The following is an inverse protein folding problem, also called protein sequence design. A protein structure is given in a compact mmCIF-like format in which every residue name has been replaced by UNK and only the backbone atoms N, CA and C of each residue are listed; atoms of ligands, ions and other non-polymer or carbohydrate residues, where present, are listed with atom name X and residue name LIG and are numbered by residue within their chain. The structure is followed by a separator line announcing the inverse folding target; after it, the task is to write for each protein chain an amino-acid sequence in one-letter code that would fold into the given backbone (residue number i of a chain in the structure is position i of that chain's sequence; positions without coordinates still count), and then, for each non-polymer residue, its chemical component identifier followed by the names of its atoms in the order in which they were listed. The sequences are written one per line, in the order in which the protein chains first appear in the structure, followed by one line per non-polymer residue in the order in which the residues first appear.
data_IF_782107397356
#
_entry.id   IF_782107397356
#
_cell.length_a   1.000
_cell.length_b   1.000
_cell.length_c   1.000
_cell.angle_alpha   90.00
_cell.angle_beta   90.00
_cell.angle_gamma   90.00
#
_symmetry.space_group_name_H-M   'P 1'
#
loop_
_entity.id
_entity.type
_entity.pdbx_description
1 polymer ?
#
# COMPACT_ATOMS: atom_id res chain seq x y z
N UNK A 1 6.80 25.20 -13.58
CA UNK A 1 5.78 23.88 -13.39
C UNK A 1 5.87 22.77 -12.74
N UNK A 2 7.48 22.97 -11.77
CA UNK A 2 6.95 21.21 -10.62
C UNK A 2 6.70 21.86 -10.13
N UNK A 3 6.37 23.00 -8.93
CA UNK A 3 5.83 23.44 -7.98
C UNK A 3 3.89 23.14 -8.53
N UNK A 4 3.49 23.24 -9.54
CA UNK A 4 2.02 23.19 -9.67
C UNK A 4 1.34 21.98 -9.42
N UNK A 5 2.26 20.79 -10.37
CA UNK A 5 2.05 19.35 -10.26
C UNK A 5 1.81 19.19 -8.85
N UNK A 6 3.01 19.30 -8.03
CA UNK A 6 3.51 18.56 -7.03
C UNK A 6 2.17 19.00 -6.27
N UNK A 7 1.35 20.28 -5.89
CA UNK A 7 0.25 20.73 -5.28
C UNK A 7 -1.14 20.01 -5.44
N UNK A 8 -1.44 19.81 -7.47
CA UNK A 8 -2.36 19.03 -7.97
C UNK A 8 -2.25 17.52 -7.02
N UNK A 9 -1.29 17.13 -7.13
CA UNK A 9 -0.76 15.63 -6.94
C UNK A 9 -1.22 15.59 -5.02
N UNK A 10 -0.85 16.30 -4.51
CA UNK A 10 -1.34 16.25 -3.10
C UNK A 10 -2.57 16.44 -2.20
N UNK A 11 -3.00 17.07 -3.37
CA UNK A 11 -4.63 17.64 -3.40
C UNK A 11 -5.19 16.37 -3.79
N UNK A 12 -5.09 15.80 -5.12
CA UNK A 12 -5.62 14.68 -5.43
C UNK A 12 -5.39 13.47 -4.01
N UNK A 13 -4.01 13.43 -3.44
CA UNK A 13 -3.77 12.28 -2.30
C UNK A 13 -4.83 12.54 -1.41
N UNK A 14 -5.01 14.41 -1.06
CA UNK A 14 -5.71 14.87 0.31
C UNK A 14 -6.95 14.15 -0.03
N UNK A 15 -8.13 14.23 -1.28
CA UNK A 15 -9.07 14.05 -1.19
C UNK A 15 -9.52 12.80 -1.43
N UNK A 16 -8.94 11.92 -1.63
CA UNK A 16 -9.01 10.42 -1.03
C UNK A 16 -8.65 10.03 -0.36
N UNK A 17 -7.77 10.38 0.38
CA UNK A 17 -7.59 9.91 2.17
C UNK A 17 -8.67 10.56 3.04
N UNK A 18 -9.15 11.31 2.14
CA UNK A 18 -10.86 12.24 2.74
C UNK A 18 -11.83 11.62 2.79
N UNK A 19 -11.73 11.02 1.34
CA UNK A 19 -13.43 9.96 1.21
C UNK A 19 -12.96 8.82 2.01
N UNK A 20 -12.00 8.14 2.17
CA UNK A 20 -11.70 7.02 2.72
C UNK A 20 -11.66 6.88 4.31
N UNK A 21 -11.58 8.10 4.87
CA UNK A 21 -11.87 8.44 6.27
C UNK A 21 -13.50 8.65 6.39
N UNK A 22 -13.42 9.27 5.35
CA UNK A 22 -15.09 9.94 5.73
C UNK A 22 -15.66 8.61 5.61
N UNK A 23 -15.19 7.65 4.84
CA UNK A 23 -16.10 6.33 4.70
C UNK A 23 -15.79 5.58 5.81
N UNK A 24 -14.55 5.32 6.08
CA UNK A 24 -14.61 4.66 7.58
C UNK A 24 -15.37 5.19 9.18
N UNK A 25 -15.45 6.56 8.89
CA UNK A 25 -15.63 7.40 10.10
C UNK A 25 -17.98 6.96 9.82
N UNK A 26 -18.11 7.15 9.08
CA UNK A 26 -19.49 7.31 8.79
C UNK A 26 -19.92 5.61 8.21
N UNK A 27 -19.45 4.74 7.41
CA UNK A 27 -20.00 3.74 6.93
C UNK A 27 -20.09 2.93 7.94
N UNK A 28 -19.03 2.66 8.47
CA UNK A 28 -18.79 1.61 10.01
C UNK A 28 -20.02 1.80 10.74
N UNK A 29 -20.63 2.38 11.59
CA UNK A 29 -21.65 2.88 12.38
C UNK A 29 -22.83 2.55 11.45
N UNK A 30 -22.79 2.81 10.32
CA UNK A 30 -24.10 2.86 10.03
C UNK A 30 -24.72 1.12 9.11
N UNK A 31 -23.38 0.22 8.64
CA UNK A 31 -23.64 -0.85 8.22
C UNK A 31 -23.88 -1.77 9.36
N UNK A 32 -23.38 -1.39 10.45
CA UNK A 32 -23.82 -1.96 12.14
C UNK A 32 -24.58 -1.72 12.27
N UNK A 33 -25.80 -0.28 12.44
CA UNK A 33 -26.84 0.24 12.85
C UNK A 33 -27.67 -0.83 12.05
N UNK A 34 -27.36 -0.76 10.94
CA UNK A 34 -28.36 -1.42 9.67
C UNK A 34 -28.48 -3.04 10.00
N UNK A 35 -27.34 -3.78 10.31
CA UNK A 35 -27.04 -5.01 10.43
C UNK A 35 -27.82 -6.02 12.38
N UNK A 36 -27.95 -4.62 13.03
CA UNK A 36 -28.80 -4.94 14.27
C UNK A 36 -30.05 -4.42 14.43
N UNK A 37 -30.50 -3.73 13.44
CA UNK A 37 -31.37 -3.24 13.90
C UNK A 37 -33.00 -3.37 14.23
N UNK A 38 -33.27 -4.79 13.51
CA UNK A 38 -34.40 -5.98 13.87
C UNK A 38 -34.12 -6.46 14.99
N UNK A 39 -33.05 -6.72 15.37
CA UNK A 39 -33.12 -7.46 16.80
C UNK A 39 -33.70 -6.42 17.42
N UNK A 40 -32.56 -5.01 17.47
CA UNK A 40 -32.92 -3.46 18.66
C UNK A 40 -34.32 -3.43 18.86
N UNK A 41 -35.13 -3.77 17.58
CA UNK A 41 -36.73 -3.62 17.44
C UNK A 41 -36.74 -4.57 18.49
N UNK A 42 -37.20 -5.87 18.28
CA UNK A 42 -37.66 -6.76 18.92
C UNK A 42 -37.41 -6.78 20.67
N UNK A 43 -36.09 -6.45 20.78
CA UNK A 43 -35.86 -5.90 22.24
C UNK A 43 -36.37 -4.85 22.68
N UNK A 44 -36.78 -4.04 21.97
CA UNK A 44 -37.54 -2.61 22.31
C UNK A 44 -39.23 -3.66 22.76
N UNK A 45 -39.50 -3.99 21.70
CA UNK A 45 -41.17 -4.20 21.45
C UNK A 45 -41.32 -5.41 23.13
N UNK A 46 -40.12 -6.54 23.58
CA UNK A 46 -40.25 -7.40 24.39
C UNK A 46 -40.22 -6.20 25.83
N UNK A 47 -38.90 -4.85 25.61
CA UNK A 47 -39.51 -3.96 26.98
C UNK A 47 -40.51 -3.97 27.20
N UNK A 48 -41.25 -3.35 26.56
CA UNK A 48 -42.48 -2.09 25.97
C UNK A 48 -43.88 -3.68 26.89
N UNK A 49 -43.82 -5.19 26.06
CA UNK A 49 -44.59 -5.87 26.43
C UNK A 49 -44.13 -6.42 27.85
N UNK A 50 -43.10 -6.60 28.10
CA UNK A 50 -42.59 -7.30 29.56
C UNK A 50 -42.97 -6.16 30.49
N UNK A 51 -43.20 -4.83 30.34
CA UNK A 51 -43.58 -3.82 31.22
C UNK A 51 -44.97 -3.76 31.43
N UNK A 52 -45.35 -3.96 30.25
CA UNK A 52 -47.31 -3.84 30.44
C UNK A 52 -47.64 -5.12 31.14
N UNK A 53 -46.91 -6.38 30.89
CA UNK A 53 -46.98 -7.88 31.76
C UNK A 53 -46.82 -7.42 33.35
N UNK A 54 -45.35 -6.89 33.92
CA UNK A 54 -45.29 -6.76 35.32
C UNK A 54 -46.22 -5.47 35.82
N UNK A 55 -46.70 -4.56 35.07
CA UNK A 55 -47.71 -3.30 35.28
C UNK A 55 -49.07 -3.99 35.46
N UNK A 56 -49.71 -4.95 34.91
CA UNK A 56 -50.91 -6.06 34.60
C UNK A 56 -51.35 -6.68 35.63
N UNK A 57 -50.02 -7.76 36.02
CA UNK A 57 -50.24 -8.73 36.63
C UNK A 57 -49.59 -8.80 38.38
N UNK A 58 -48.52 -7.71 38.04
CA UNK A 58 -47.86 -7.79 39.84
C UNK A 58 -47.95 -6.81 39.73
N UNK A 59 -49.18 -5.42 39.59
CA UNK A 59 -49.79 -4.25 40.07
C UNK A 59 -48.36 -3.09 40.41
N UNK A 60 -47.18 -3.54 39.63
CA UNK A 60 -45.97 -2.60 39.99
C UNK A 60 -46.49 -1.44 39.17
N UNK A 61 -46.06 0.18 40.11
CA UNK A 61 -46.48 1.18 39.00
C UNK A 61 -45.09 1.24 37.47
N UNK A 62 -45.82 2.06 36.80
CA UNK A 62 -45.05 2.01 35.71
C UNK A 62 -43.65 2.29 35.60
N UNK A 63 -42.99 2.92 36.36
CA UNK A 63 -41.39 3.18 36.41
C UNK A 63 -41.13 1.63 37.49
N UNK A 64 -41.61 0.98 37.80
CA UNK A 64 -41.19 -0.57 38.78
C UNK A 64 -41.04 -1.30 37.55
N UNK A 65 -42.63 -1.22 36.45
CA UNK A 65 -42.56 -2.27 35.74
C UNK A 65 -41.73 -2.34 34.26
N UNK A 66 -41.03 -0.93 33.95
CA UNK A 66 -40.39 -0.91 33.19
C UNK A 66 -38.78 -1.49 33.59
N UNK A 67 -38.15 -1.03 35.05
CA UNK A 67 -37.14 -1.35 35.81
C UNK A 67 -37.37 -3.06 35.66
N UNK A 68 -38.32 -3.60 36.19
CA UNK A 68 -38.62 -5.18 36.00
C UNK A 68 -37.96 -6.35 34.55
N UNK A 69 -38.81 -5.01 34.09
CA UNK A 69 -38.69 -5.27 32.23
C UNK A 69 -37.34 -5.48 31.70
N UNK A 70 -36.40 -4.47 32.36
CA UNK A 70 -35.21 -4.24 31.84
C UNK A 70 -34.17 -5.30 32.50
N UNK A 71 -34.22 -5.55 33.98
CA UNK A 71 -33.84 -6.65 34.51
C UNK A 71 -34.13 -8.16 34.16
N UNK A 72 -35.37 -8.43 33.32
CA UNK A 72 -35.39 -9.63 32.74
C UNK A 72 -34.80 -9.84 31.71
N UNK A 73 -34.80 -8.90 31.31
CA UNK A 73 -34.30 -9.24 29.51
C UNK A 73 -32.96 -8.75 29.86
N UNK A 74 -32.18 -8.42 30.36
CA UNK A 74 -30.75 -8.04 30.12
C UNK A 74 -30.11 -9.60 31.43
N UNK A 75 -30.67 -9.92 32.37
CA UNK A 75 -30.64 -11.16 32.56
C UNK A 75 -29.54 -11.18 34.03
N UNK A 76 -30.38 -9.68 34.18
CA UNK A 76 -29.23 -8.98 35.75
C UNK A 76 -29.91 -9.92 36.85
N UNK A 77 -31.32 -10.09 36.44
CA UNK A 77 -31.80 -10.48 37.53
C UNK A 77 -32.37 -9.77 38.82
N UNK A 78 -32.31 -8.26 38.77
CA UNK A 78 -32.61 -7.57 39.95
C UNK A 78 -33.97 -7.20 40.34
N UNK A 79 -34.82 -7.62 39.86
CA UNK A 79 -36.24 -8.24 39.82
C UNK A 79 -36.80 -9.66 39.93
N UNK A 80 -37.70 -10.24 40.75
CA UNK A 80 -37.93 -11.48 40.88
C UNK A 80 -39.26 -11.26 41.14
N UNK A 81 -39.98 -11.83 40.36
CA UNK A 81 -41.64 -11.49 40.25
C UNK A 81 -41.76 -12.66 41.84
N UNK A 82 -43.31 -11.73 42.32
CA UNK A 82 -43.41 -12.25 43.90
C UNK A 82 -43.01 -12.75 44.41
N UNK A 83 -41.49 -11.83 44.87
CA UNK A 83 -40.12 -12.34 45.86
C UNK A 83 -39.77 -13.31 45.62
N UNK A 84 -39.70 -14.46 44.43
CA UNK A 84 -38.98 -15.33 44.63
C UNK A 84 -39.95 -16.59 44.47
N UNK A 85 -41.43 -16.52 44.79
CA UNK A 85 -42.58 -17.64 45.08
C UNK A 85 -43.09 -18.16 43.74
N UNK A 86 -42.13 -18.79 43.27
CA UNK A 86 -42.89 -19.23 41.87
C UNK A 86 -44.27 -19.96 41.25
N UNK A 87 -44.51 -20.42 43.04
CA UNK A 87 -45.96 -21.28 42.97
C UNK A 87 -47.06 -20.43 42.93
N UNK A 88 -47.24 -19.25 43.10
CA UNK A 88 -48.24 -17.96 42.92
C UNK A 88 -48.41 -17.33 42.08
N UNK A 89 -47.23 -17.54 40.78
CA UNK A 89 -47.48 -17.28 39.66
C UNK A 89 -49.17 -18.05 38.69
N UNK A 90 -49.57 -17.05 38.10
CA UNK A 90 -50.33 -17.30 36.84
C UNK A 90 -49.32 -18.12 36.01
N UNK A 91 -50.46 -19.41 35.35
CA UNK A 91 -49.55 -20.17 34.59
C UNK A 91 -49.81 -18.86 32.85
N UNK A 92 -50.38 -17.90 33.10
CA UNK A 92 -50.59 -17.39 31.68
C UNK A 92 -48.84 -16.33 31.70
N UNK A 93 -49.05 -16.01 33.26
CA UNK A 93 -47.56 -14.95 33.50
C UNK A 93 -46.65 -15.66 33.30
N UNK A 94 -46.49 -16.89 33.86
CA UNK A 94 -45.21 -18.13 33.89
C UNK A 94 -44.93 -18.25 32.57
N UNK A 95 -45.71 -18.58 31.63
CA UNK A 95 -45.68 -18.50 30.16
C UNK A 95 -44.77 -17.52 29.39
N UNK A 96 -45.66 -16.30 29.66
CA UNK A 96 -45.06 -15.16 28.57
C UNK A 96 -43.83 -14.91 29.21
N UNK A 97 -43.20 -14.90 30.66
CA UNK A 97 -41.79 -15.06 31.13
C UNK A 97 -41.13 -15.66 30.40
N UNK A 98 -41.34 -16.97 30.65
CA UNK A 98 -40.40 -18.26 29.46
C UNK A 98 -40.21 -17.20 28.32
N UNK A 99 -40.88 -17.01 27.54
CA UNK A 99 -41.01 -17.04 26.11
C UNK A 99 -40.06 -15.90 25.72
N UNK A 100 -40.63 -14.48 27.35
CA UNK A 100 -39.38 -13.34 27.09
C UNK A 100 -37.50 -13.47 27.18
N UNK A 101 -37.88 -14.37 28.66
CA UNK A 101 -36.59 -14.84 28.52
C UNK A 101 -35.76 -15.53 27.20
N UNK A 102 -36.12 -16.84 26.73
CA UNK A 102 -35.71 -17.68 25.61
C UNK A 102 -35.61 -16.09 24.09
N UNK A 103 -36.43 -15.07 23.78
CA UNK A 103 -36.35 -14.38 22.79
C UNK A 103 -35.38 -13.36 23.33
N UNK A 104 -35.18 -13.24 24.56
CA UNK A 104 -34.41 -11.73 25.02
C UNK A 104 -32.69 -13.12 24.46
N UNK A 105 -32.12 -13.94 24.82
CA UNK A 105 -31.51 -14.56 24.88
C UNK A 105 -30.91 -15.25 23.62
N UNK A 106 -32.07 -15.16 22.65
CA UNK A 106 -32.34 -15.57 21.25
C UNK A 106 -31.81 -14.46 20.53
N UNK A 107 -32.17 -12.70 20.64
CA UNK A 107 -32.04 -11.69 20.18
C UNK A 107 -30.46 -11.28 20.65
N UNK A 108 -30.02 -11.45 22.00
CA UNK A 108 -28.94 -11.16 22.45
C UNK A 108 -27.23 -11.71 21.59
N UNK A 109 -27.67 -13.54 21.18
CA UNK A 109 -26.74 -14.14 20.40
C UNK A 109 -26.86 -13.60 19.06
N UNK A 110 -28.21 -13.06 18.55
CA UNK A 110 -28.36 -12.27 17.18
C UNK A 110 -27.48 -11.45 16.65
N UNK A 111 -27.59 -10.60 17.83
CA UNK A 111 -26.65 -9.47 17.94
C UNK A 111 -24.92 -9.48 17.69
N UNK A 112 -24.73 -10.70 18.81
CA UNK A 112 -23.49 -10.43 18.68
C UNK A 112 -23.15 -11.67 16.96
N UNK A 113 -23.83 -12.44 16.74
CA UNK A 113 -23.04 -12.84 15.25
C UNK A 113 -23.33 -11.55 14.13
N UNK A 114 -24.50 -10.75 14.60
CA UNK A 114 -24.45 -9.97 13.16
C UNK A 114 -23.36 -8.78 13.22
N UNK A 115 -22.79 -9.00 14.54
CA UNK A 115 -21.40 -7.66 14.85
C UNK A 115 -20.40 -8.37 14.36
N UNK A 116 -20.33 -9.28 14.55
CA UNK A 116 -19.11 -10.39 13.93
C UNK A 116 -19.10 -10.60 12.49
N UNK A 117 -20.22 -10.84 11.59
CA UNK A 117 -20.64 -10.90 10.85
C UNK A 117 -20.34 -9.55 10.01
N UNK A 118 -20.34 -8.59 10.15
CA UNK A 118 -20.56 -7.50 9.90
C UNK A 118 -18.71 -6.75 10.19
N UNK A 119 -18.23 -7.03 10.80
CA UNK A 119 -17.11 -6.70 11.05
C UNK A 119 -15.92 -7.69 10.15
N UNK A 120 -16.11 -8.75 9.74
CA UNK A 120 -15.71 -10.08 8.60
C UNK A 120 -16.60 -8.94 7.55
N UNK A 121 -17.32 -8.62 6.76
CA UNK A 121 -17.68 -8.33 5.81
C UNK A 121 -17.84 -7.01 5.84
N UNK A 122 -17.01 -6.07 6.71
CA UNK A 122 -16.58 -4.85 6.65
C UNK A 122 -15.30 -4.76 5.95
N UNK A 123 -14.44 -5.86 6.20
CA UNK A 123 -13.12 -6.37 5.77
C UNK A 123 -13.00 -6.73 4.31
N UNK A 124 -14.50 -7.73 3.88
CA UNK A 124 -14.51 -7.86 2.31
C UNK A 124 -15.00 -6.88 1.78
N UNK A 125 -16.17 -5.74 2.58
CA UNK A 125 -16.42 -4.49 1.77
C UNK A 125 -15.27 -3.43 1.47
N UNK A 126 -14.27 -3.52 1.90
CA UNK A 126 -12.77 -2.88 1.40
C UNK A 126 -12.40 -3.46 0.50
N UNK A 127 -12.26 -4.53 0.18
CA UNK A 127 -11.67 -5.20 -1.06
C UNK A 127 -12.55 -4.67 -2.61
N UNK A 128 -14.14 -4.70 -2.36
CA UNK A 128 -14.75 -4.42 -3.14
C UNK A 128 -14.75 -2.85 -3.45
N UNK A 129 -14.49 -1.98 -2.76
CA UNK A 129 -14.24 -0.76 -3.03
C UNK A 129 -12.49 -0.35 -3.34
N UNK A 130 -11.63 -1.01 -3.15
CA UNK A 130 -10.40 -1.43 -3.79
C UNK A 130 -10.40 -1.24 -5.41
N UNK A 131 -11.45 -2.71 -5.58
CA UNK A 131 -11.69 -3.53 -7.08
C UNK A 131 -12.18 -1.51 -7.61
N UNK A 132 -13.31 -1.18 -6.80
CA UNK A 132 -13.72 -0.11 -7.55
C UNK A 132 -12.82 1.69 -7.68
N UNK A 133 -11.69 1.10 -6.97
CA UNK A 133 -10.77 2.43 -6.86
C UNK A 133 -9.82 2.04 -8.05
N UNK A 134 -9.38 1.14 -8.57
CA UNK A 134 -8.47 0.52 -9.09
C UNK A 134 -9.36 0.82 -10.37
N UNK A 135 -10.42 0.17 -10.63
CA UNK A 135 -11.43 0.34 -11.99
C UNK A 135 -11.10 1.83 -12.64
N UNK A 136 -11.34 2.50 -11.68
CA UNK A 136 -11.04 4.73 -12.28
C UNK A 136 -9.66 4.61 -12.21
N UNK A 137 -8.64 4.02 -12.15
CA UNK A 137 -7.08 4.71 -12.29
C UNK A 137 -7.20 4.66 -14.23
N UNK A 138 -5.92 5.02 -14.46
CA UNK A 138 -5.64 5.40 -16.20
C UNK A 138 -4.33 5.93 -16.14
N UNK A 139 -3.72 5.20 -16.69
CA UNK A 139 -2.00 5.22 -17.00
C UNK A 139 -1.46 5.34 -15.56
N UNK A 140 -1.66 4.44 -14.90
CA UNK A 140 -1.25 3.79 -13.26
C UNK A 140 -0.02 2.74 -13.55
N UNK A 141 1.19 2.92 -12.23
CA UNK A 141 1.48 1.56 -12.75
C UNK A 141 1.24 0.19 -11.91
N UNK A 142 1.72 -0.79 -12.65
CA UNK A 142 1.63 -2.14 -12.05
C UNK A 142 2.96 -2.78 -11.13
N UNK A 143 3.03 -2.78 -9.57
CA UNK A 143 4.21 -2.93 -9.28
C UNK A 143 3.91 -4.23 -8.70
N UNK A 144 4.39 -5.50 -9.15
CA UNK A 144 4.73 -6.34 -8.47
C UNK A 144 5.56 -7.00 -8.03
N UNK A 145 5.06 -8.24 -6.75
CA UNK A 145 6.02 -7.84 -5.77
C UNK A 145 6.59 -6.85 -4.88
N UNK A 146 6.09 -7.10 -3.63
CA UNK A 146 6.11 -5.76 -2.70
C UNK A 146 7.36 -6.31 -0.88
N UNK A 147 8.43 -6.70 -2.05
CA UNK A 147 9.86 -7.17 -1.49
C UNK A 147 10.15 -5.63 -1.12
N UNK A 148 11.71 -5.66 -0.30
CA UNK A 148 12.16 -4.85 -0.11
C UNK A 148 12.94 -3.82 -1.29
N UNK A 149 12.92 -4.14 -2.90
CA UNK A 149 12.31 -3.40 -3.54
C UNK A 149 11.55 -2.94 -4.31
N UNK A 150 10.31 -3.82 -4.03
CA UNK A 150 9.21 -3.28 -4.73
C UNK A 150 8.55 -2.29 -3.99
N UNK A 151 8.86 -1.86 -2.00
CA UNK A 151 8.55 -0.99 -1.70
C UNK A 151 9.35 0.45 -1.98
N UNK A 152 11.21 0.57 -2.13
CA UNK A 152 11.59 1.17 -2.45
C UNK A 152 10.81 1.98 -4.18
N UNK A 153 10.36 0.75 -5.18
CA UNK A 153 9.89 1.59 -6.34
C UNK A 153 8.20 2.22 -5.67
N UNK A 154 7.59 1.32 -5.23
CA UNK A 154 6.11 2.49 -4.42
C UNK A 154 6.22 3.71 -3.83
N UNK A 155 7.30 3.73 -3.14
CA UNK A 155 8.12 4.84 -2.00
C UNK A 155 8.67 6.41 -3.30
N UNK A 156 9.05 5.82 -4.34
CA UNK A 156 9.70 6.49 -5.10
C UNK A 156 8.40 6.93 -6.78
N UNK A 157 7.46 5.92 -6.64
CA UNK A 157 6.38 6.86 -7.35
C UNK A 157 5.62 7.81 -6.61
N UNK A 158 5.39 6.75 -5.04
CA UNK A 158 4.58 8.24 -4.19
C UNK A 158 5.12 9.17 -3.92
N UNK A 159 6.22 9.82 -3.86
CA UNK A 159 7.00 10.94 -3.97
C UNK A 159 6.96 11.31 -5.36
N UNK A 160 6.90 11.20 -6.40
CA UNK A 160 6.64 11.83 -7.72
C UNK A 160 4.84 11.76 -7.86
N UNK A 161 4.33 11.42 -6.84
CA UNK A 161 2.67 11.46 -7.46
C UNK A 161 2.25 10.91 -8.60
N UNK A 162 2.73 9.75 -8.78
CA UNK A 162 2.02 8.58 -9.68
C UNK A 162 1.07 7.72 -9.01
N UNK A 163 0.29 7.80 -9.84
CA UNK A 163 -0.73 6.45 -9.17
C UNK A 163 -0.02 5.39 -9.31
N UNK A 164 -0.65 4.21 -8.55
CA UNK A 164 -0.01 2.47 -8.69
C UNK A 164 -0.67 1.30 -7.99
N UNK A 165 -0.81 0.53 -8.61
CA UNK A 165 -1.55 -0.62 -7.89
C UNK A 165 -0.52 -1.81 -7.38
N UNK A 166 -0.25 -2.11 -6.14
CA UNK A 166 0.46 -3.88 -5.88
C UNK A 166 0.17 -5.03 -5.86
N UNK A 167 0.68 -5.73 -6.61
CA UNK A 167 0.45 -7.19 -7.02
C UNK A 167 1.13 -7.75 -5.61
N UNK A 168 0.62 -8.64 -4.82
CA UNK A 168 1.56 -9.19 -3.67
C UNK A 168 0.41 -10.92 -3.75
N UNK A 169 1.44 -11.72 -3.51
CA UNK A 169 1.06 -13.08 -2.81
C UNK A 169 0.90 -13.04 -1.62
N UNK A 170 1.31 -12.33 -0.75
CA UNK A 170 1.25 -12.45 0.81
C UNK A 170 -0.24 -11.59 1.70
N UNK A 171 -0.64 -12.22 2.06
CA UNK A 171 -1.79 -11.91 2.79
C UNK A 171 -1.79 -10.98 3.74
N UNK A 172 -0.34 -11.37 4.69
CA UNK A 172 -0.57 -10.35 5.35
C UNK A 172 0.37 -9.35 5.02
N UNK A 173 0.83 -9.05 4.22
CA UNK A 173 1.43 -7.90 3.15
C UNK A 173 0.06 -6.38 2.49
N UNK A 174 -0.75 -7.98 1.56
CA UNK A 174 -1.84 -7.08 1.42
C UNK A 174 -2.61 -6.47 2.37
N UNK A 175 -2.70 -7.52 3.32
CA UNK A 175 -3.51 -6.72 4.90
C UNK A 175 -2.83 -4.88 5.25
N UNK A 176 -1.30 -5.45 5.10
CA UNK A 176 -1.01 -4.22 6.28
C UNK A 176 -0.68 -3.07 4.84
N UNK A 177 -0.62 -2.98 3.46
CA UNK A 177 -1.05 -2.30 2.37
C UNK A 177 -2.53 -1.81 2.24
N UNK A 178 -3.54 -2.07 2.37
CA UNK A 178 -5.29 -1.71 2.75
C UNK A 178 -5.19 -1.42 3.40
N UNK A 179 -4.67 -1.63 4.65
CA UNK A 179 -4.36 -0.59 6.27
C UNK A 179 -3.86 0.61 6.06
N UNK A 180 -2.56 1.04 4.98
CA UNK A 180 -2.06 1.91 4.43
C UNK A 180 -2.56 2.82 3.74
N UNK A 181 -3.91 2.73 3.19
CA UNK A 181 -4.84 3.23 2.11
C UNK A 181 -3.72 2.72 0.82
N UNK A 182 -2.91 1.83 0.36
CA UNK A 182 -2.61 1.70 -0.49
C UNK A 182 -2.85 0.52 -1.48
N UNK A 183 -3.41 0.51 -2.87
CA UNK A 183 -4.55 0.08 -4.00
C UNK A 183 -3.37 -1.28 -3.77
N UNK A 184 -3.83 -2.10 -3.80
CA UNK A 184 -3.35 -3.39 -3.99
C UNK A 184 -4.34 -4.50 -4.42
N UNK A 185 -3.79 -5.52 -4.75
CA UNK A 185 -4.57 -7.24 -5.41
C UNK A 185 -3.60 -7.90 -4.39
N UNK A 186 -4.63 -8.85 -4.10
CA UNK A 186 -3.98 -10.30 -3.60
C UNK A 186 -3.82 -11.16 -4.79
N UNK A 187 -2.77 -11.67 -5.11
CA UNK A 187 -2.34 -13.28 -6.11
C UNK A 187 -2.75 -14.44 -5.37
N UNK A 188 -3.89 -14.63 -5.98
CA UNK A 188 -3.83 -16.26 -4.99
C UNK A 188 -3.89 -17.42 -6.07
N UNK A 189 -3.35 -18.61 -5.59
CA UNK A 189 -3.04 -19.54 -6.35
C UNK A 189 -2.23 -19.71 -7.41
N UNK A 190 -1.38 -18.55 -7.64
CA UNK A 190 -0.67 -18.26 -8.86
C UNK A 190 -1.16 -17.81 -10.07
N UNK A 191 -2.44 -17.30 -10.23
CA UNK A 191 -2.95 -17.20 -11.28
C UNK A 191 -2.75 -15.16 -11.26
N UNK A 192 -1.38 -14.96 -12.44
CA UNK A 192 -1.30 -13.67 -12.44
C UNK A 192 -2.14 -13.42 -13.65
N UNK A 193 -2.30 -13.43 -14.42
CA UNK A 193 -3.45 -13.32 -15.58
C UNK A 193 -4.48 -12.66 -14.92
N UNK A 194 -5.10 -13.35 -13.93
CA UNK A 194 -6.43 -13.00 -12.79
C UNK A 194 -5.90 -11.72 -11.88
N UNK A 195 -4.87 -11.80 -11.35
CA UNK A 195 -4.20 -10.25 -10.62
C UNK A 195 -3.93 -9.36 -11.32
N UNK A 196 -3.16 -9.50 -12.55
CA UNK A 196 -3.22 -8.38 -13.72
C UNK A 196 -4.35 -7.61 -14.27
N UNK A 197 -5.31 -8.37 -14.11
CA UNK A 197 -7.07 -7.96 -14.89
C UNK A 197 -7.50 -7.47 -13.81
N UNK A 198 -7.52 -8.18 -12.76
CA UNK A 198 -7.81 -6.96 -11.31
C UNK A 198 -7.20 -6.04 -11.12
N UNK A 199 -5.91 -5.79 -11.59
CA UNK A 199 -4.87 -4.45 -11.31
C UNK A 199 -5.52 -3.63 -12.77
N UNK A 200 -5.98 -4.08 -13.31
CA UNK A 200 -6.55 -3.22 -14.72
C UNK A 200 -5.49 -3.33 -15.64
N UNK A 201 -4.57 -4.13 -16.11
CA UNK A 201 -3.62 -4.04 -16.82
C UNK A 201 -3.61 -3.22 -18.33
N UNK A 202 -5.41 -3.47 -19.00
CA UNK A 202 -5.41 -2.66 -19.68
C UNK A 202 -5.42 -1.07 -19.92
N UNK A 203 -5.70 -0.59 -18.99
CA UNK A 203 -5.40 0.81 -18.51
C UNK A 203 -4.11 1.23 -17.76
N UNK A 204 -3.06 0.30 -17.40
CA UNK A 204 -1.94 0.72 -16.70
C UNK A 204 -1.05 1.31 -18.11
N UNK A 205 0.46 2.00 -17.18
CA UNK A 205 1.20 2.41 -18.70
C UNK A 205 2.40 1.47 -18.40
N UNK A 206 2.70 1.02 -17.16
CA UNK A 206 3.94 0.57 -16.98
C UNK A 206 3.82 -0.70 -15.94
N UNK A 207 4.09 -1.96 -16.44
CA UNK A 207 4.32 -3.05 -15.24
C UNK A 207 5.82 -2.92 -15.09
N UNK A 208 6.03 -2.69 -13.40
CA UNK A 208 6.91 -3.43 -12.86
C UNK A 208 7.14 -4.61 -11.85
N UNK A 209 7.95 -5.37 -12.07
CA UNK A 209 8.07 -6.70 -12.24
C UNK A 209 9.00 -6.85 -11.25
N UNK A 210 8.90 -7.20 -9.71
CA UNK A 210 10.41 -6.96 -8.05
C UNK A 210 10.19 -8.00 -7.27
N UNK A 211 9.54 -9.11 -8.09
CA UNK A 211 9.32 -10.30 -6.77
C UNK A 211 11.25 -11.02 -6.95
N UNK A 212 10.95 -11.69 -5.52
CA UNK A 212 12.05 -12.67 -5.13
C UNK A 212 12.00 -13.54 -6.56
N UNK A 213 11.71 -14.30 -6.49
CA UNK A 213 11.40 -15.38 -7.50
C UNK A 213 11.65 -14.79 -8.89
N UNK A 214 12.93 -15.36 -9.49
CA UNK A 214 12.89 -15.24 -11.34
C UNK A 214 11.87 -16.31 -11.62
N UNK A 215 11.21 -17.33 -11.56
CA UNK A 215 10.40 -17.69 -12.39
C UNK A 215 9.00 -16.99 -12.35
N UNK A 216 9.01 -16.38 -10.94
CA UNK A 216 7.46 -15.75 -10.42
C UNK A 216 7.45 -14.78 -11.49
N UNK A 217 8.69 -13.67 -11.42
CA UNK A 217 8.90 -12.83 -12.25
C UNK A 217 8.67 -12.93 -14.07
N UNK A 218 8.92 -13.87 -13.79
CA UNK A 218 8.98 -14.53 -15.84
C UNK A 218 7.58 -14.73 -16.25
N UNK A 219 6.82 -15.82 -15.51
CA UNK A 219 5.23 -15.93 -15.37
C UNK A 219 4.18 -14.72 -15.81
N UNK A 220 4.49 -13.89 -14.78
CA UNK A 220 3.85 -12.17 -14.38
C UNK A 220 4.54 -11.39 -16.41
N UNK A 221 5.67 -11.65 -16.60
CA UNK A 221 6.13 -10.95 -17.76
C UNK A 221 5.32 -11.88 -19.16
N UNK A 222 5.35 -12.94 -19.07
CA UNK A 222 4.78 -13.72 -20.21
C UNK A 222 3.20 -13.26 -20.39
N UNK A 223 2.63 -13.51 -18.86
CA UNK A 223 0.71 -12.99 -18.80
C UNK A 223 0.81 -11.83 -19.01
N UNK A 224 1.90 -10.68 -19.01
CA UNK A 224 1.35 -9.26 -19.19
C UNK A 224 1.26 -9.13 -20.40
N UNK A 225 2.14 -9.82 -21.21
CA UNK A 225 2.45 -9.77 -22.68
C UNK A 225 1.51 -10.12 -23.50
N UNK A 226 0.74 -11.40 -22.91
CA UNK A 226 -0.54 -11.76 -23.58
C UNK A 226 -1.63 -10.87 -23.20
N UNK A 227 -1.74 -10.15 -22.37
CA UNK A 227 -2.91 -9.60 -21.69
C UNK A 227 -2.53 -8.37 -23.05
N UNK A 228 -1.42 -7.78 -22.98
CA UNK A 228 -1.29 -6.36 -23.44
C UNK A 228 0.17 -6.16 -24.24
N UNK A 229 0.11 -6.34 -25.33
CA UNK A 229 1.12 -6.47 -26.36
C UNK A 229 2.06 -5.38 -26.22
N UNK A 230 1.42 -4.01 -26.05
CA UNK A 230 2.03 -2.73 -26.23
C UNK A 230 2.54 -1.94 -24.40
N UNK A 231 1.99 -2.66 -23.64
CA UNK A 231 2.65 -2.22 -22.48
C UNK A 231 3.98 -2.37 -21.88
N UNK A 232 4.63 -1.48 -21.04
CA UNK A 232 5.73 -1.24 -20.93
C UNK A 232 6.15 -2.00 -19.54
N UNK A 233 7.32 -2.98 -20.11
CA UNK A 233 7.34 -4.21 -18.54
C UNK A 233 9.06 -4.19 -18.55
N UNK A 234 9.24 -3.29 -17.45
CA UNK A 234 10.39 -3.75 -16.13
C UNK A 234 10.68 -4.53 -15.66
N UNK A 235 11.79 -5.46 -15.39
CA UNK A 235 11.94 -6.53 -14.26
C UNK A 235 13.37 -6.58 -13.71
N UNK A 236 13.52 -6.87 -12.96
CA UNK A 236 14.68 -7.28 -11.94
C UNK A 236 15.13 -8.81 -12.45
N UNK A 237 16.39 -9.72 -12.78
CA UNK A 237 16.57 -10.60 -12.57
C UNK A 237 17.69 -10.60 -11.45
N UNK A 238 17.66 -12.07 -10.62
CA UNK A 238 18.81 -12.10 -9.49
C UNK A 238 19.74 -12.95 -10.05
N UNK A 239 19.24 -14.34 -11.57
CA UNK A 239 20.44 -15.08 -11.84
C UNK A 239 20.98 -14.02 -13.37
N UNK A 240 22.02 -14.02 -13.73
CA UNK A 240 22.31 -13.43 -14.96
C UNK A 240 21.95 -14.20 -16.05
N UNK A 241 22.10 -15.61 -16.24
CA UNK A 241 21.58 -16.47 -16.99
C UNK A 241 19.97 -16.42 -17.17
N UNK A 242 19.03 -15.61 -16.55
CA UNK A 242 17.88 -15.38 -17.02
C UNK A 242 18.03 -14.06 -17.57
N UNK A 243 17.97 -13.45 -18.10
CA UNK A 243 18.52 -11.85 -18.54
C UNK A 243 17.93 -12.15 -19.91
N UNK A 244 18.42 -13.00 -20.74
CA UNK A 244 17.82 -13.22 -22.23
C UNK A 244 16.88 -13.67 -22.32
N UNK A 245 16.40 -14.88 -21.27
CA UNK A 245 14.83 -15.40 -20.97
C UNK A 245 13.88 -14.33 -20.85
N UNK A 246 14.05 -13.41 -19.73
CA UNK A 246 13.24 -12.45 -19.61
C UNK A 246 13.18 -11.24 -20.41
N UNK A 247 14.34 -10.94 -21.00
CA UNK A 247 14.39 -10.32 -22.85
C UNK A 247 12.65 -10.73 -23.79
N UNK A 248 13.23 -12.07 -24.00
CA UNK A 248 12.33 -13.05 -24.94
C UNK A 248 11.34 -12.86 -24.55
N UNK A 249 10.96 -13.46 -22.94
CA UNK A 249 9.55 -13.53 -22.14
C UNK A 249 8.83 -11.93 -22.77
N UNK A 250 9.39 -11.30 -22.76
CA UNK A 250 8.66 -9.94 -23.54
C UNK A 250 8.55 -8.31 -22.38
N UNK A 251 10.08 -8.74 -21.35
CA UNK A 251 10.42 -7.29 -20.92
C UNK A 251 11.12 -6.46 -21.32
N UNK A 252 10.16 -5.39 -21.96
CA UNK A 252 11.50 -4.10 -22.42
C UNK A 252 12.62 -4.02 -21.81
N UNK A 253 12.53 -4.02 -20.43
CA UNK A 253 13.93 -3.43 -19.67
C UNK A 253 13.90 -4.59 -18.26
N UNK A 254 15.58 -4.71 -18.58
CA UNK A 254 15.60 -6.35 -17.84
C UNK A 254 17.36 -6.15 -17.05
N UNK A 255 17.01 -6.12 -15.46
CA UNK A 255 18.24 -5.13 -14.76
C UNK A 255 18.60 -6.54 -14.01
N UNK A 256 19.89 -7.50 -14.45
CA UNK A 256 20.67 -7.96 -13.65
C UNK A 256 20.90 -7.49 -12.24
N UNK A 257 20.66 -7.56 -10.91
CA UNK A 257 20.83 -7.28 -9.97
C UNK A 257 22.11 -7.41 -9.37
N UNK A 258 22.38 -8.59 -9.41
CA UNK A 258 23.70 -9.46 -8.54
C UNK A 258 25.21 -8.84 -9.56
N UNK A 259 25.06 -8.67 -10.85
CA UNK A 259 25.89 -8.33 -11.58
C UNK A 259 25.85 -6.35 -11.88
N UNK A 260 24.79 -5.81 -11.35
CA UNK A 260 24.89 -4.46 -10.93
C UNK A 260 25.28 -4.07 -10.12
N UNK A 261 24.84 -4.43 -8.82
CA UNK A 261 25.69 -4.44 -7.90
C UNK A 261 26.58 -5.02 -7.42
N UNK A 262 27.67 -6.08 -7.69
CA UNK A 262 28.53 -6.71 -8.20
C UNK A 262 29.56 -5.38 -8.49
N UNK A 263 29.17 -5.07 -9.80
CA UNK A 263 29.73 -3.88 -10.38
C UNK A 263 30.26 -2.54 -9.41
N UNK A 264 28.84 -1.90 -9.01
CA UNK A 264 28.92 -0.79 -7.61
C UNK A 264 29.48 -0.86 -6.57
N UNK A 265 29.53 -2.27 -5.70
CA UNK A 265 30.33 -2.30 -5.19
C UNK A 265 31.95 -2.65 -5.34
N UNK A 266 32.61 -3.71 -6.32
CA UNK A 266 33.42 -3.61 -7.21
C UNK A 266 34.16 -2.07 -6.97
N UNK A 267 33.69 -0.74 -7.75
CA UNK A 267 33.57 0.10 -8.20
C UNK A 267 33.67 1.12 -6.87
N UNK A 268 33.36 0.96 -6.02
CA UNK A 268 33.23 1.54 -4.52
C UNK A 268 34.74 1.42 -3.79
N UNK A 269 34.76 -0.22 -3.97
CA UNK A 269 36.31 -0.62 -3.26
C UNK A 269 37.56 0.63 -3.76
N UNK A 270 37.23 0.61 -5.55
CA UNK A 270 38.64 1.19 -5.81
C UNK A 270 38.85 2.25 -5.84
N UNK A 271 37.51 3.14 -5.77
CA UNK A 271 37.29 4.64 -5.82
C UNK A 271 37.62 5.23 -4.59
N UNK A 272 38.49 6.29 -3.67
CA UNK A 272 38.53 6.85 -2.99
C UNK A 272 37.45 7.44 -2.28
N UNK A 273 36.31 7.87 -2.81
CA UNK A 273 35.09 8.52 -2.25
C UNK A 273 33.59 8.62 -3.63
N UNK A 274 33.30 6.50 -3.31
CA UNK A 274 32.37 6.86 -4.54
C UNK A 274 30.68 7.53 -3.92
N UNK A 275 30.15 8.23 -4.69
CA UNK A 275 29.02 9.58 -4.08
C UNK A 275 28.14 9.03 -5.06
N UNK A 276 28.26 8.22 -6.37
CA UNK A 276 26.96 7.91 -7.14
C UNK A 276 27.78 7.65 -8.31
N UNK A 277 27.25 6.37 -8.97
CA UNK A 277 27.83 5.91 -9.93
C UNK A 277 26.80 5.22 -10.83
N UNK A 278 26.15 5.20 -12.32
CA UNK A 278 25.18 4.47 -13.06
C UNK A 278 25.99 4.13 -14.03
N UNK A 279 25.74 2.67 -13.98
CA UNK A 279 26.11 1.79 -15.09
C UNK A 279 25.32 1.76 -16.13
N UNK A 280 26.09 2.11 -17.63
CA UNK A 280 25.42 1.51 -18.70
C UNK A 280 25.72 0.46 -19.88
N UNK A 281 24.65 -0.80 -19.45
CA UNK A 281 25.93 -2.04 -20.19
C UNK A 281 26.02 -1.95 -22.03
N UNK A 282 25.02 -0.37 -22.52
CA UNK A 282 25.73 -0.65 -23.61
C UNK A 282 26.59 0.33 -24.02
N UNK A 283 26.76 1.05 -22.87
CA UNK A 283 28.17 1.93 -23.46
C UNK A 283 29.60 1.30 -22.55
N UNK A 284 29.32 -0.19 -22.27
CA UNK A 284 30.64 -0.99 -21.95
C UNK A 284 30.89 -0.24 -20.54
N UNK A 285 32.99 -0.21 -20.65
CA UNK A 285 32.97 0.08 -19.92
C UNK A 285 32.66 1.69 -19.22
N UNK A 286 32.08 2.41 -19.87
CA UNK A 286 32.06 3.44 -19.32
C UNK A 286 30.82 3.82 -18.51
N UNK A 287 31.14 4.38 -17.15
CA UNK A 287 30.03 4.57 -16.68
C UNK A 287 30.42 6.47 -16.56
N UNK A 288 28.80 7.07 -15.54
CA UNK A 288 28.56 8.13 -14.92
C UNK A 288 29.38 7.84 -13.46
N UNK A 289 30.31 9.07 -13.10
CA UNK A 289 30.98 9.12 -11.61
C UNK A 289 30.50 10.64 -11.25
N UNK A 290 30.20 10.78 -9.98
CA UNK A 290 30.22 12.11 -9.28
C UNK A 290 32.18 12.21 -8.55
N UNK A 291 32.59 12.84 -9.14
CA UNK A 291 33.83 12.69 -8.62
C UNK A 291 34.30 13.81 -7.66
N UNK A 292 34.55 14.10 -6.39
CA UNK A 292 34.76 14.98 -5.55
C UNK A 292 35.96 15.89 -5.07
N UNK A 293 36.74 16.57 -5.88
CA UNK A 293 37.65 17.37 -5.79
C UNK A 293 38.30 17.93 -4.44
N UNK A 294 38.97 16.69 -4.18
CA UNK A 294 39.93 17.27 -2.27
C UNK A 294 40.59 18.36 -2.63
N UNK A 295 40.62 19.03 -0.90
CA UNK A 295 41.77 19.61 -1.33
C UNK A 295 43.29 19.71 -1.55
N UNK A 296 43.12 18.43 -1.36
CA UNK A 296 44.52 18.23 -2.12
C UNK A 296 45.13 17.67 -3.84
N UNK A 297 43.93 17.44 -4.28
CA UNK A 297 43.82 16.94 -5.33
C UNK A 297 44.77 18.22 -6.86
N UNK A 298 45.34 17.80 -7.41
CA UNK A 298 46.21 18.72 -8.64
C UNK A 298 44.94 19.57 -9.91
N UNK A 299 43.36 18.73 -9.14
CA UNK A 299 42.19 19.67 -9.99
C UNK A 299 41.98 21.16 -9.42
N UNK A 300 42.41 21.05 -8.38
CA UNK A 300 42.24 22.63 -7.27
C UNK A 300 43.16 23.87 -7.79
N UNK A 301 42.46 24.63 -8.68
CA UNK A 301 43.12 26.03 -9.81
C UNK A 301 42.92 25.39 -11.13
N UNK A 302 43.10 24.16 -11.53
CA UNK A 302 42.81 23.85 -13.17
C UNK A 302 41.80 24.57 -13.68
N UNK A 303 41.66 24.66 -15.06
CA UNK A 303 40.64 24.85 -16.05
C UNK A 303 39.59 23.39 -16.10
N UNK A 304 38.45 23.70 -16.14
CA UNK A 304 37.67 22.55 -16.67
C UNK A 304 37.92 22.18 -17.69
N UNK A 305 38.67 22.92 -18.86
CA UNK A 305 38.77 21.95 -19.88
C UNK A 305 39.97 21.45 -19.98
N UNK A 306 40.89 21.43 -19.29
CA UNK A 306 42.03 20.53 -18.59
C UNK A 306 41.73 19.24 -18.02
N UNK A 307 40.89 19.62 -17.23
CA UNK A 307 40.12 18.07 -16.61
C UNK A 307 39.37 17.31 -18.02
N UNK A 308 38.70 18.24 -19.07
CA UNK A 308 38.20 17.74 -19.79
C UNK A 308 38.88 16.79 -21.27
N UNK A 309 39.86 16.70 -21.16
CA UNK A 309 40.86 15.84 -22.02
C UNK A 309 41.31 14.82 -21.50
N UNK A 310 40.43 14.39 -20.08
CA UNK A 310 41.13 13.17 -19.57
C UNK A 310 39.58 12.30 -19.49
N UNK A 311 38.47 13.02 -19.24
CA UNK A 311 37.29 12.56 -19.14
C UNK A 311 36.18 13.20 -19.42
N UNK A 312 35.00 12.75 -19.93
CA UNK A 312 33.81 13.60 -20.39
C UNK A 312 33.35 14.29 -19.27
N UNK A 313 33.34 15.62 -18.73
CA UNK A 313 32.53 16.49 -17.82
C UNK A 313 31.40 16.68 -18.02
N UNK A 314 29.95 16.05 -17.87
CA UNK A 314 28.77 15.86 -17.76
C UNK A 314 28.48 17.36 -16.98
N UNK A 315 28.92 17.71 -16.12
CA UNK A 315 28.48 18.87 -14.87
C UNK A 315 29.61 18.95 -13.74
N UNK A 316 29.18 20.20 -13.21
CA UNK A 316 30.01 20.72 -11.90
C UNK A 316 28.97 21.19 -10.77
N UNK A 317 28.71 20.46 -9.55
CA UNK A 317 28.11 20.66 -8.69
C UNK A 317 28.98 21.72 -7.70
N UNK A 318 29.00 22.66 -7.07
CA UNK A 318 29.37 23.67 -6.43
C UNK A 318 28.54 24.20 -5.24
N UNK A 319 28.99 24.39 -4.27
CA UNK A 319 27.42 24.70 -2.81
C UNK A 319 26.65 23.95 -3.00
N UNK A 320 26.45 22.54 -3.85
CA UNK A 320 24.69 22.46 -3.78
C UNK A 320 23.71 22.29 -5.21
N UNK A 321 24.80 23.62 -6.07
CA UNK A 321 24.32 24.06 -7.33
C UNK A 321 24.83 23.54 -8.52
N UNK A 322 24.25 22.82 -9.46
CA UNK A 322 24.68 22.23 -10.57
C UNK A 322 25.21 23.38 -11.38
N UNK A 323 26.35 23.84 -11.88
CA UNK A 323 26.82 24.68 -12.48
C UNK A 323 26.55 24.00 -13.93
N UNK A 324 25.42 24.77 -14.77
CA UNK A 324 25.46 24.72 -15.95
C UNK A 324 26.73 25.23 -17.04
N UNK A 325 27.06 25.83 -16.99
CA UNK A 325 28.44 26.52 -17.60
C UNK A 325 29.55 25.84 -18.15
N UNK A 326 29.58 24.36 -18.50
CA UNK A 326 30.45 23.61 -18.89
C UNK A 326 30.70 24.21 -20.19
N UNK A 327 30.17 25.04 -20.97
CA UNK A 327 30.51 25.63 -22.04
C UNK A 327 32.06 26.76 -21.91
N UNK A 328 32.28 27.60 -20.48
CA UNK A 328 32.72 28.13 -20.50
C UNK A 328 34.15 27.62 -19.92
N UNK A 329 35.00 27.03 -21.19
CA UNK A 329 36.52 26.37 -20.88
C UNK A 329 37.38 26.79 -19.88
N UNK A 330 37.40 28.37 -19.36
CA UNK A 330 38.36 28.89 -18.50
C UNK A 330 37.14 28.53 -17.17
N UNK A 331 36.52 27.82 -16.80
CA UNK A 331 36.43 27.93 -15.58
C UNK A 331 37.04 26.84 -14.09
N UNK A 332 37.51 27.67 -13.23
CA UNK A 332 38.47 27.04 -12.73
C UNK A 332 37.93 26.29 -11.17
N UNK A 333 38.29 24.93 -11.56
CA UNK A 333 38.28 23.90 -10.22
C UNK A 333 38.37 24.16 -8.97
N UNK A 334 37.59 24.30 -8.25
CA UNK A 334 37.90 23.92 -6.71
C UNK A 334 38.00 23.14 -5.47
N UNK A 335 38.32 23.18 -4.30
CA UNK A 335 38.43 21.80 -3.68
C UNK A 335 36.89 22.34 -3.04
N UNK A 336 36.41 21.33 -2.94
CA UNK A 336 34.82 20.61 -2.79
C UNK A 336 34.14 21.19 -3.52
N UNK A 337 34.45 21.43 -5.38
CA UNK A 337 33.27 20.58 -6.34
C UNK A 337 33.30 19.31 -6.65
N UNK A 338 31.94 18.91 -7.06
CA UNK A 338 32.27 17.60 -7.49
C UNK A 338 31.74 17.88 -9.14
N UNK A 339 32.71 16.99 -9.79
CA UNK A 339 32.21 16.94 -11.18
C UNK A 339 31.65 15.64 -11.43
N UNK A 340 30.92 15.79 -12.33
CA UNK A 340 30.03 14.65 -12.69
C UNK A 340 30.82 14.42 -14.19
N UNK A 341 31.16 13.02 -14.18
CA UNK A 341 31.94 12.28 -15.69
C UNK A 341 31.02 11.06 -16.16
N UNK A 342 31.36 11.69 -16.99
CA UNK A 342 31.42 10.11 -18.19
C UNK A 342 32.78 9.42 -18.57
N UNK A 343 32.98 8.33 -18.15
CA UNK A 343 34.22 7.79 -19.11
C UNK A 343 34.52 6.62 -18.38
N UNK A 344 35.75 5.86 -19.32
CA UNK A 344 36.09 4.58 -18.52
C UNK A 344 36.48 5.09 -17.13
N UNK A 345 36.03 4.04 -16.03
CA UNK A 345 36.22 4.25 -14.61
C UNK A 345 37.68 3.73 -14.46
N UNK A 346 38.61 3.23 -15.18
CA UNK A 346 39.74 3.23 -15.17
C UNK A 346 40.72 4.33 -15.80
N UNK A 347 40.58 5.46 -15.90
CA UNK A 347 40.79 6.68 -16.40
C UNK A 347 40.37 7.45 -15.44
N UNK A 348 39.38 7.68 -14.54
CA UNK A 348 39.25 8.14 -13.50
C UNK A 348 40.35 8.16 -12.37
N UNK A 349 41.00 7.39 -12.03
CA UNK A 349 42.60 7.46 -11.36
C UNK A 349 43.47 8.44 -11.62
N UNK A 350 43.07 8.56 -12.94
CA UNK A 350 44.66 10.08 -13.65
C UNK A 350 43.91 11.69 -13.49
N UNK A 351 42.53 11.55 -12.71
CA UNK A 351 42.52 12.62 -12.41
C UNK A 351 42.97 13.27 -10.87
N UNK A 352 43.44 12.20 -10.11
CA UNK A 352 44.04 12.31 -8.93
C UNK A 352 45.57 13.06 -8.86
#
# INVERSE_FOLDING_TARGET
MSNYNQNLTKSKRRSRKLGFVLYEGLYGPIVLIRAVWRQVLVLFAMFLSGAMVFHHYEHLPLLGALLASVSTITTIGLYVPNGGNFSTLNEQEALLLIIMIIVSVGAGASILQSTVNSVVNGALAKGEIEKKLITKLKGHFIVYGYTRLGRYVVEKLDERGLDYVVITQNLDVYNELITSDVLAVLETGGDAIKSLKSAHIEKASVVVVADVKDSDNLLLILSARKLRRDIKILTIVHEASLMEMAKNAGADVVIPSSITLGHLLAFAAVTPDPVGVIFSEKIGKEGIAEFPIASSSRLVGAKLQDAAKLVTIAGVERDGVIVRSIFDGNFALRAGDTLLVIGDTSNLKTLE
#
